data_IF_239434609195
#
_entry.id   IF_239434609195
#
_cell.length_a   1.000
_cell.length_b   1.000
_cell.length_c   1.000
_cell.angle_alpha   90.00
_cell.angle_beta   90.00
_cell.angle_gamma   90.00
#
_symmetry.space_group_name_H-M   'P 1'
#
loop_
_entity.id
_entity.type
_entity.pdbx_description
1 polymer ?
#
# COMPACT_ATOMS: atom_id res chain seq x y z
N UNK A 1 -29.03 18.61 18.75
CA UNK A 1 -28.32 18.07 17.08
C UNK A 1 -26.97 19.21 16.91
N UNK A 2 -26.67 19.91 17.53
CA UNK A 2 -24.88 20.43 17.40
C UNK A 2 -23.71 19.30 17.93
N UNK A 3 -24.07 18.53 19.09
CA UNK A 3 -23.15 17.45 19.21
C UNK A 3 -22.69 16.76 18.85
N UNK A 4 -23.92 15.51 18.60
CA UNK A 4 -23.84 14.82 17.35
C UNK A 4 -22.81 14.96 15.87
N UNK A 5 -22.73 16.49 15.56
CA UNK A 5 -22.36 16.66 14.33
C UNK A 5 -20.62 17.07 14.89
N UNK A 6 -20.32 17.26 15.98
CA UNK A 6 -18.97 17.55 16.36
C UNK A 6 -18.41 15.65 16.79
N UNK A 7 -19.13 15.09 17.22
CA UNK A 7 -18.37 13.63 16.95
C UNK A 7 -18.21 13.05 15.99
N UNK A 8 -19.18 13.41 14.90
CA UNK A 8 -18.96 12.75 13.93
C UNK A 8 -17.75 13.21 12.96
N UNK A 9 -17.30 14.03 13.13
CA UNK A 9 -16.25 15.28 12.06
C UNK A 9 -14.91 14.78 13.63
N UNK A 10 -15.21 14.48 14.58
CA UNK A 10 -13.82 13.76 15.27
C UNK A 10 -13.50 12.49 14.90
N UNK A 11 -14.40 11.54 14.43
CA UNK A 11 -14.42 9.94 14.46
C UNK A 11 -13.77 10.11 12.93
N UNK A 12 -14.28 10.85 11.56
CA UNK A 12 -13.77 10.77 10.53
C UNK A 12 -12.10 11.07 10.48
N UNK A 13 -11.86 11.68 10.86
CA UNK A 13 -10.55 12.44 11.20
C UNK A 13 -9.45 10.98 11.62
N UNK A 14 -9.87 10.06 12.56
CA UNK A 14 -9.22 8.84 12.24
C UNK A 14 -9.29 7.96 11.71
N UNK A 15 -10.48 7.87 11.26
CA UNK A 15 -10.34 6.56 9.73
C UNK A 15 -9.63 6.70 8.73
N UNK A 16 -8.66 8.14 8.50
CA UNK A 16 -7.83 7.62 7.28
C UNK A 16 -7.09 7.16 7.76
N UNK A 17 -5.88 7.87 8.84
CA UNK A 17 -5.04 7.24 9.82
C UNK A 17 -5.18 6.13 9.55
N UNK A 18 -6.12 5.50 10.13
CA UNK A 18 -6.30 4.12 10.45
C UNK A 18 -6.35 3.02 9.40
N UNK A 19 -6.57 3.39 8.15
CA UNK A 19 -6.68 3.06 6.93
C UNK A 19 -5.85 2.77 6.51
N UNK A 20 -5.20 3.93 6.38
CA UNK A 20 -3.49 3.63 6.19
C UNK A 20 -2.54 2.83 7.21
N UNK A 21 -2.94 3.04 8.43
CA UNK A 21 -2.12 2.10 9.33
C UNK A 21 -2.54 0.27 8.69
N UNK A 22 -3.30 0.12 9.13
CA UNK A 22 -4.27 -1.29 8.23
C UNK A 22 -3.13 -1.89 7.18
N UNK A 23 -3.69 -0.69 6.02
CA UNK A 23 -3.03 -1.00 4.37
C UNK A 23 -1.41 -1.17 4.84
N UNK A 24 -0.88 -0.37 5.15
CA UNK A 24 0.05 -0.40 5.80
C UNK A 24 0.97 -2.06 6.13
N UNK A 25 0.33 -2.22 7.00
CA UNK A 25 0.59 -3.72 8.12
C UNK A 25 0.32 -4.59 7.30
N UNK A 26 -0.82 -4.92 6.38
CA UNK A 26 -1.28 -5.79 5.00
C UNK A 26 0.17 -5.68 4.49
N UNK A 27 0.24 -4.83 3.79
CA UNK A 27 1.38 -4.96 2.84
C UNK A 27 2.79 -5.41 3.31
N UNK A 28 3.81 -5.22 4.13
CA UNK A 28 4.23 -5.78 5.11
C UNK A 28 4.13 -7.30 5.28
N UNK A 29 3.16 -7.42 5.73
CA UNK A 29 2.71 -9.38 6.11
C UNK A 29 2.72 -9.79 4.88
N UNK A 30 2.07 -8.93 3.57
CA UNK A 30 2.33 -9.69 2.06
C UNK A 30 3.99 -9.70 1.59
N UNK A 31 4.48 -8.87 1.57
CA UNK A 31 6.09 -8.49 1.71
C UNK A 31 6.78 -9.91 2.33
N UNK A 32 6.72 -10.40 3.60
CA UNK A 32 6.75 -10.92 4.81
C UNK A 32 6.73 -12.09 3.69
N UNK A 33 5.38 -12.57 3.54
CA UNK A 33 4.86 -13.70 3.44
C UNK A 33 5.66 -14.68 1.93
N UNK A 34 5.86 -13.74 0.53
CA UNK A 34 6.10 -13.83 -0.51
C UNK A 34 7.44 -14.07 -0.49
N UNK A 35 8.64 -13.04 0.27
CA UNK A 35 9.81 -12.83 0.53
C UNK A 35 10.49 -14.57 0.91
N UNK A 36 9.42 -15.45 1.73
CA UNK A 36 10.04 -16.65 2.27
C UNK A 36 9.50 -18.01 0.72
N UNK A 37 9.41 -17.26 -0.32
CA UNK A 37 8.71 -18.59 -1.56
C UNK A 37 9.85 -18.62 -2.40
N UNK A 38 10.45 -16.96 -2.83
CA UNK A 38 10.53 -16.88 -4.04
C UNK A 38 12.76 -16.93 -4.01
N UNK A 39 13.19 -17.75 -2.70
CA UNK A 39 14.98 -17.87 -2.63
C UNK A 39 14.81 -18.49 -4.14
N UNK A 40 14.36 -20.01 -4.39
CA UNK A 40 15.12 -20.43 -5.42
C UNK A 40 14.28 -19.87 -6.93
N UNK A 41 13.75 -19.45 -7.18
CA UNK A 41 13.09 -18.72 -8.22
C UNK A 41 13.87 -17.48 -8.76
N UNK A 42 14.10 -16.99 -7.63
CA UNK A 42 15.33 -15.42 -7.67
C UNK A 42 16.88 -16.23 -8.83
N UNK A 43 17.20 -17.33 -8.87
CA UNK A 43 18.33 -17.70 -9.43
C UNK A 43 18.00 -17.92 -11.06
N UNK A 44 16.71 -17.92 -11.32
CA UNK A 44 16.05 -18.19 -12.85
C UNK A 44 15.33 -16.61 -13.17
N UNK A 45 15.18 -15.99 -12.45
CA UNK A 45 13.96 -14.63 -12.88
C UNK A 45 14.55 -13.55 -11.99
N UNK A 46 16.07 -13.15 -11.61
CA UNK A 46 15.85 -12.03 -10.89
C UNK A 46 15.13 -11.07 -10.46
N UNK A 47 14.79 -10.37 -11.63
CA UNK A 47 13.62 -9.25 -11.70
C UNK A 47 12.50 -9.41 -10.95
N UNK A 48 12.32 -10.62 -10.46
CA UNK A 48 11.63 -10.83 -9.19
C UNK A 48 11.98 -9.82 -7.65
N UNK A 49 13.15 -9.76 -8.10
CA UNK A 49 13.55 -8.98 -6.49
C UNK A 49 12.44 -7.45 -6.31
N UNK A 50 12.22 -7.10 -7.33
CA UNK A 50 12.00 -5.88 -7.71
C UNK A 50 10.77 -5.62 -6.65
N UNK A 51 9.89 -6.33 -6.52
CA UNK A 51 8.21 -6.70 -5.94
C UNK A 51 8.57 -6.66 -4.46
N UNK A 52 9.46 -7.70 -4.09
CA UNK A 52 10.23 -8.06 -2.66
C UNK A 52 10.55 -6.82 -1.93
N UNK A 53 11.52 -5.90 -2.66
CA UNK A 53 11.86 -4.44 -2.12
C UNK A 53 10.86 -3.35 -2.64
N UNK A 54 10.03 -3.21 -3.36
CA UNK A 54 9.33 -2.01 -3.75
C UNK A 54 8.04 -2.34 -2.33
N UNK A 55 7.80 -3.16 -2.45
CA UNK A 55 6.10 -3.28 -1.58
C UNK A 55 6.77 -3.48 -0.04
N UNK A 56 7.60 -3.45 0.33
CA UNK A 56 8.11 -3.51 1.94
C UNK A 56 8.10 -1.55 2.33
N UNK A 57 9.17 -1.37 1.30
CA UNK A 57 9.27 0.51 1.04
C UNK A 57 8.26 0.68 1.23
N UNK A 58 6.83 0.91 0.40
CA UNK A 58 5.64 1.03 0.07
C UNK A 58 4.91 1.22 1.82
N UNK A 59 5.13 -0.15 2.11
CA UNK A 59 4.57 -0.40 3.49
C UNK A 59 4.80 -0.07 4.97
N UNK A 60 6.34 0.58 4.84
CA UNK A 60 7.09 1.20 5.81
C UNK A 60 6.81 2.61 5.95
N UNK A 61 6.37 3.04 4.12
CA UNK A 61 6.01 4.72 4.11
C UNK A 61 4.93 4.86 4.30
N UNK A 62 3.71 3.84 4.21
CA UNK A 62 2.47 4.37 4.40
C UNK A 62 2.18 4.13 6.05
N UNK A 63 3.46 3.44 6.82
CA UNK A 63 2.95 3.32 8.39
C UNK A 63 3.67 4.79 8.79
N UNK A 64 4.41 4.91 8.39
CA UNK A 64 5.14 5.63 9.02
C UNK A 64 4.46 7.57 8.56
N UNK A 65 4.02 7.71 7.36
CA UNK A 65 2.71 8.27 7.15
C UNK A 65 1.96 8.67 8.27
N UNK A 66 1.13 7.56 8.45
CA UNK A 66 -0.05 7.26 9.22
C UNK A 66 0.41 7.51 10.83
N UNK A 67 1.93 7.39 11.09
CA UNK A 67 2.33 7.67 12.76
C UNK A 67 2.61 9.35 12.35
N UNK A 68 3.26 9.95 11.51
CA UNK A 68 3.27 11.21 11.13
C UNK A 68 1.99 12.60 11.04
N UNK A 69 0.96 11.92 10.80
CA UNK A 69 -0.56 11.99 10.78
C UNK A 69 -0.58 12.29 12.58
N UNK A 70 -0.07 12.39 13.38
CA UNK A 70 -0.26 12.49 14.53
C UNK A 70 0.74 13.83 15.04
N UNK A 71 1.92 14.05 14.57
CA UNK A 71 2.40 14.83 14.71
C UNK A 71 2.68 16.27 13.74
N UNK A 72 2.29 15.97 12.59
CA UNK A 72 2.01 16.98 11.06
C UNK A 72 0.93 16.97 10.39
N UNK A 73 -0.14 16.74 10.94
CA UNK A 73 -1.59 16.20 10.42
C UNK A 73 -1.82 16.60 8.58
N UNK A 74 -1.55 17.46 8.25
CA UNK A 74 -1.56 17.79 6.85
C UNK A 74 -0.12 16.98 5.86
N UNK A 75 0.90 17.38 6.00
CA UNK A 75 1.83 16.71 6.20
C UNK A 75 1.89 15.02 5.56
N UNK A 76 2.02 14.54 6.42
CA UNK A 76 1.57 12.90 6.84
C UNK A 76 0.26 12.44 6.29
N UNK A 77 -0.66 13.35 5.89
CA UNK A 77 -1.93 12.88 4.84
C UNK A 77 -1.84 12.96 3.61
N UNK A 78 -0.57 14.02 3.33
CA UNK A 78 -0.20 13.67 1.99
C UNK A 78 0.40 12.82 1.46
N UNK A 79 1.88 12.48 2.25
CA UNK A 79 2.12 11.60 1.89
C UNK A 79 1.93 10.05 1.90
N UNK A 80 0.61 9.88 2.87
CA UNK A 80 -0.27 8.53 2.95
C UNK A 80 -0.74 8.48 1.28
N UNK A 81 -1.39 9.89 0.88
CA UNK A 81 -1.80 9.83 0.00
C UNK A 81 -1.59 9.09 -1.14
N UNK A 82 -0.20 9.85 -1.46
CA UNK A 82 0.88 9.63 -2.58
C UNK A 82 1.73 8.69 -2.37
N UNK A 83 1.92 7.98 -0.95
CA UNK A 83 2.61 6.48 -0.93
C UNK A 83 1.46 5.45 -1.56
N UNK A 84 -0.09 5.72 -0.78
CA UNK A 84 -1.27 5.10 -1.70
C UNK A 84 -1.24 4.42 -3.42
N UNK A 85 -1.29 5.96 -3.69
CA UNK A 85 -0.87 6.15 -5.65
C UNK A 85 0.14 5.77 -6.54
N UNK A 86 1.35 5.61 -5.76
CA UNK A 86 2.76 4.68 -6.09
C UNK A 86 2.07 3.57 -5.55
N UNK A 87 1.79 3.32 -5.12
CA UNK A 87 1.89 1.34 -5.02
C UNK A 87 0.41 1.06 -5.94
N UNK A 88 -0.87 1.79 -5.73
CA UNK A 88 -1.86 1.68 -6.86
C UNK A 88 -0.85 1.45 -8.52
N UNK A 89 0.39 2.58 -8.58
CA UNK A 89 0.07 2.55 -10.15
C UNK A 89 1.22 1.23 -10.62
N UNK A 90 2.16 0.93 -8.87
CA UNK A 90 3.16 -0.15 -8.89
C UNK A 90 2.10 -1.51 -9.80
N UNK A 91 1.28 -1.64 -9.05
CA UNK A 91 0.09 -2.45 -9.35
C UNK A 91 0.16 -3.10 -11.00
N UNK A 92 0.03 -1.84 -11.57
CA UNK A 92 -0.33 -2.28 -13.24
C UNK A 92 1.12 -2.16 -13.72
N UNK A 93 2.01 -2.11 -13.12
CA UNK A 93 3.49 -1.89 -14.13
C UNK A 93 3.86 -3.49 -14.30
N UNK A 94 4.14 -4.25 -15.51
CA UNK A 94 4.57 -5.11 -15.72
C UNK A 94 5.85 -5.68 -15.92
N UNK A 95 6.74 -6.50 -14.74
CA UNK A 95 7.79 -6.37 -15.18
C UNK A 95 8.24 -7.17 -15.74
N UNK A 96 7.84 -8.52 -15.76
CA UNK A 96 8.24 -9.58 -17.07
C UNK A 96 7.37 -10.41 -17.10
N UNK A 97 7.14 -10.75 -18.53
CA UNK A 97 6.33 -11.40 -19.18
C UNK A 97 6.78 -13.43 -19.54
N UNK A 98 7.14 -14.01 -18.83
CA UNK A 98 7.24 -15.27 -19.22
C UNK A 98 6.64 -16.01 -20.07
N UNK A 99 6.46 -16.17 -21.12
CA UNK A 99 6.03 -17.16 -22.27
C UNK A 99 5.61 -18.59 -21.59
N UNK A 100 4.55 -19.08 -21.93
CA UNK A 100 3.91 -20.46 -20.99
C UNK A 100 3.17 -21.39 -22.27
N UNK A 101 3.49 -22.31 -22.02
CA UNK A 101 2.65 -23.47 -23.54
C UNK A 101 1.08 -22.76 -23.34
N UNK A 102 0.76 -21.91 -24.58
CA UNK A 102 -0.91 -21.49 -24.57
C UNK A 102 -0.78 -19.80 -24.20
N UNK A 103 -0.15 -19.44 -23.65
CA UNK A 103 0.02 -17.55 -23.41
C UNK A 103 1.35 -17.41 -23.06
N UNK A 104 0.99 -15.83 -22.54
CA UNK A 104 2.11 -14.81 -21.75
C UNK A 104 1.11 -15.15 -20.24
N UNK A 105 2.38 -15.28 -19.39
CA UNK A 105 2.34 -15.10 -17.88
C UNK A 105 2.50 -13.62 -17.62
N UNK A 106 2.22 -12.57 -17.44
CA UNK A 106 2.51 -11.05 -17.12
C UNK A 106 3.06 -11.04 -15.57
N UNK A 107 3.93 -11.08 -14.95
CA UNK A 107 4.29 -10.43 -13.50
C UNK A 107 4.19 -9.45 -13.71
N UNK A 108 3.63 -8.90 -12.64
CA UNK A 108 4.03 -6.86 -12.02
C UNK A 108 4.80 -6.69 -11.16
N UNK A 109 5.06 -5.71 -11.26
CA UNK A 109 5.96 -5.08 -9.87
C UNK A 109 5.32 -5.66 -8.56
N UNK A 110 4.03 -5.70 -8.04
CA UNK A 110 3.46 -6.28 -7.03
C UNK A 110 2.60 -7.48 -7.13
N UNK A 111 3.65 -8.86 -7.34
CA UNK A 111 3.32 -10.40 -7.83
C UNK A 111 1.80 -10.83 -6.84
N UNK A 112 1.31 -10.04 -6.58
CA UNK A 112 0.18 -10.75 -5.44
C UNK A 112 -1.13 -9.90 -4.81
N UNK A 113 -1.86 -8.92 -5.63
CA UNK A 113 -2.95 -7.72 -4.95
C UNK A 113 -4.12 -8.09 -4.88
N UNK A 114 -4.63 -8.98 -4.66
CA UNK A 114 -6.12 -9.61 -5.07
C UNK A 114 -6.93 -9.50 -3.79
N UNK A 115 -5.85 -9.05 -2.66
CA UNK A 115 -6.75 -9.57 -1.49
C UNK A 115 -6.58 -8.11 -0.30
N UNK A 116 -5.31 -7.27 -0.18
CA UNK A 116 -5.27 -6.35 0.46
C UNK A 116 -4.65 -5.01 -0.30
N UNK A 117 -4.68 -4.08 -0.63
CA UNK A 117 -4.50 -3.24 -1.86
C UNK A 117 -3.59 -1.62 -1.14
N UNK A 118 -2.43 -1.47 -1.65
CA UNK A 118 -2.22 0.19 -1.71
C UNK A 118 -3.56 1.40 -1.82
N UNK A 119 -4.32 0.57 -2.49
CA UNK A 119 -5.86 1.10 -2.65
C UNK A 119 -6.59 1.93 -1.39
N UNK A 120 -6.51 1.02 -0.17
CA UNK A 120 -6.90 1.11 1.34
C UNK A 120 -5.92 1.91 1.94
N UNK A 121 -4.27 1.77 1.40
CA UNK A 121 -3.71 3.25 1.69
C UNK A 121 -3.96 4.50 1.11
N UNK A 122 -4.49 4.34 -0.63
CA UNK A 122 -5.02 5.65 -0.84
C UNK A 122 -6.35 6.20 -0.36
N UNK A 123 -7.16 5.44 0.10
CA UNK A 123 -8.37 6.26 0.19
C UNK A 123 -8.08 6.22 1.74
N UNK A 124 -7.57 5.92 2.67
CA UNK A 124 -6.81 6.40 4.18
C UNK A 124 -6.67 7.48 3.74
N UNK A 125 -5.55 8.06 2.59
CA UNK A 125 -4.63 9.39 2.71
C UNK A 125 -5.95 10.23 2.42
N UNK A 126 -6.86 10.09 0.94
CA UNK A 126 -7.84 10.68 0.74
C UNK A 126 -8.74 10.88 1.33
N UNK A 127 -9.30 9.74 2.37
CA UNK A 127 -10.15 10.61 3.42
C UNK A 127 -9.58 11.03 4.03
N UNK A 128 -8.27 11.34 4.79
CA UNK A 128 -7.29 11.71 5.93
C UNK A 128 -7.51 13.69 5.31
N UNK A 129 -6.94 13.82 3.64
CA UNK A 129 -7.11 15.25 2.80
C UNK A 129 -8.34 15.92 2.97
N UNK A 130 -9.77 14.95 2.96
CA UNK A 130 -10.79 15.89 2.93
C UNK A 130 -11.81 16.35 4.15
N UNK A 131 -11.74 15.65 5.44
CA UNK A 131 -12.22 15.60 6.53
C UNK A 131 -11.36 16.41 7.40
N UNK A 132 -10.74 17.73 6.97
CA UNK A 132 -10.44 18.50 8.12
C UNK A 132 -10.87 20.09 8.29
#
# INVERSE_FOLDING_TARGET
MEENNKEEITIMEYIGPGLGLIGGIMLLLVSILFFSEYSLILEFYPLLIVPEIVTPILAISAIISSLLIIYRKNFGKFILFFVGIVGCITNFIPIQTIPIDGGMLSITISGNFFIIDPFLVAVGGLFGLFFN
#
